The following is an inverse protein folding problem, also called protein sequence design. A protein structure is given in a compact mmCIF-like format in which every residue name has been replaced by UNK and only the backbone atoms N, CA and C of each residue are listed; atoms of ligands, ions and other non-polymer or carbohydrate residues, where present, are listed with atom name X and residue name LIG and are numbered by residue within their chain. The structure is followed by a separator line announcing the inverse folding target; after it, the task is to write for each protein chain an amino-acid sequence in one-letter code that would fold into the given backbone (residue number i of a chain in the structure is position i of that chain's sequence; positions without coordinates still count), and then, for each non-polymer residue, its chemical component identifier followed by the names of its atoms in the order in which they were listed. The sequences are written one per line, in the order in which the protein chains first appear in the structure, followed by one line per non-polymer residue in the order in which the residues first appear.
data_IF_446623714703
#
_entry.id   IF_446623714703
#
_cell.length_a   1.000
_cell.length_b   1.000
_cell.length_c   1.000
_cell.angle_alpha   90.00
_cell.angle_beta   90.00
_cell.angle_gamma   90.00
#
_symmetry.space_group_name_H-M   'P 1'
#
loop_
_entity.id
_entity.type
_entity.pdbx_description
1 polymer ?
#
# COMPACT_ATOMS: atom_id res chain seq x y z
N UNK A 1 -5.25 -7.32 27.14
CA UNK A 1 -4.93 -8.30 27.71
C UNK A 1 -4.38 -9.18 26.23
N UNK A 2 -3.54 -10.48 26.88
CA UNK A 2 -2.97 -11.68 25.98
C UNK A 2 -4.09 -11.56 24.74
N UNK A 3 -4.22 -12.12 23.49
CA UNK A 3 -5.25 -12.24 22.61
C UNK A 3 -6.56 -11.72 22.03
N UNK A 4 -6.01 -10.16 23.01
CA UNK A 4 -7.10 -8.59 22.24
C UNK A 4 -6.70 -8.28 20.74
N UNK A 5 -7.99 -8.41 20.23
CA UNK A 5 -7.99 -8.11 19.00
C UNK A 5 -8.34 -6.66 18.93
N UNK A 6 -8.21 -5.35 17.83
CA UNK A 6 -8.78 -4.38 18.27
C UNK A 6 -9.11 -4.07 16.30
N UNK A 7 -10.22 -3.40 16.00
CA UNK A 7 -10.33 -3.21 14.77
C UNK A 7 -9.45 -2.16 14.31
N UNK A 8 -8.96 -2.23 13.01
CA UNK A 8 -8.28 -1.16 12.13
C UNK A 8 -8.90 0.03 11.39
N UNK A 9 -10.19 -0.80 11.16
CA UNK A 9 -10.41 0.08 9.94
C UNK A 9 -10.00 -0.47 8.82
N UNK A 10 -10.62 0.14 7.65
CA UNK A 10 -10.19 -0.18 6.20
C UNK A 10 -9.51 0.66 5.28
N UNK A 11 -8.46 0.72 4.61
CA UNK A 11 -7.90 1.47 3.47
C UNK A 11 -7.53 1.05 1.83
N UNK A 12 -8.40 1.47 1.36
CA UNK A 12 -8.40 1.53 -0.25
C UNK A 12 -7.07 1.98 -0.55
N UNK A 13 -6.36 1.68 -1.44
CA UNK A 13 -5.08 1.64 -1.96
C UNK A 13 -5.03 1.53 -3.72
N UNK A 14 -5.43 2.35 -3.64
CA UNK A 14 -5.39 2.96 -5.92
C UNK A 14 -3.94 2.39 -6.02
N UNK A 15 -4.47 2.49 -7.86
CA UNK A 15 -3.16 1.86 -8.31
C UNK A 15 -2.37 3.30 -8.73
N UNK A 16 -3.30 4.16 -8.51
CA UNK A 16 -1.99 5.24 -8.71
C UNK A 16 -1.38 5.79 -7.98
N UNK A 17 -1.62 6.05 -6.15
CA UNK A 17 -1.05 5.82 -5.40
C UNK A 17 -0.06 4.97 -5.05
N UNK A 18 0.07 3.85 -5.65
CA UNK A 18 0.67 2.59 -5.61
C UNK A 18 2.10 3.44 -6.16
N UNK A 19 1.19 3.55 -7.70
CA UNK A 19 2.65 3.96 -8.51
C UNK A 19 3.03 5.59 -8.13
N UNK A 20 2.86 6.53 -7.38
CA UNK A 20 2.97 7.67 -7.14
C UNK A 20 4.42 6.99 -5.83
N UNK A 21 3.49 6.60 -5.44
CA UNK A 21 5.13 5.97 -3.94
C UNK A 21 6.12 5.13 -4.42
N UNK A 22 5.91 4.34 -4.96
CA UNK A 22 6.62 3.81 -5.40
C UNK A 22 7.89 4.41 -6.46
N UNK A 23 7.56 5.63 -6.91
CA UNK A 23 8.27 6.44 -8.31
C UNK A 23 9.36 7.06 -6.91
N UNK A 24 9.01 7.69 -6.04
CA UNK A 24 9.51 8.25 -4.65
C UNK A 24 10.97 7.69 -4.27
N UNK A 25 10.17 6.51 -3.82
CA UNK A 25 10.41 5.94 -2.91
C UNK A 25 11.41 4.30 -2.60
N UNK A 26 10.57 3.31 -3.88
CA UNK A 26 10.92 2.02 -4.17
C UNK A 26 10.62 1.70 -5.52
N UNK A 27 11.96 2.44 -6.58
CA UNK A 27 11.13 2.52 -8.24
C UNK A 27 11.77 1.34 -8.66
N UNK A 28 10.89 -0.21 -7.97
CA UNK A 28 11.08 -1.46 -8.80
C UNK A 28 10.00 -1.54 -9.84
N UNK A 29 10.05 -2.40 -11.39
CA UNK A 29 9.41 -2.27 -12.03
C UNK A 29 8.41 -2.52 -12.17
N UNK A 30 7.49 -3.55 -11.50
CA UNK A 30 6.44 -4.19 -11.22
C UNK A 30 5.66 -3.37 -10.10
N UNK A 31 6.22 -2.11 -9.63
CA UNK A 31 5.75 -0.98 -8.96
C UNK A 31 4.95 0.41 -9.62
N UNK A 32 5.47 0.15 -10.46
CA UNK A 32 5.45 1.74 -11.57
C UNK A 32 4.59 1.24 -13.06
N UNK A 33 4.79 0.32 -13.43
CA UNK A 33 3.87 -0.28 -14.58
C UNK A 33 3.49 -1.80 -14.45
N UNK A 34 2.35 -1.55 -14.54
CA UNK A 34 0.85 -2.19 -15.05
C UNK A 34 1.07 -3.58 -15.95
N UNK A 35 2.37 -3.36 -17.53
CA UNK A 35 2.37 -4.74 -18.31
C UNK A 35 3.54 -5.62 -17.74
N UNK A 36 4.64 -4.12 -17.43
CA UNK A 36 5.82 -5.18 -16.53
C UNK A 36 5.54 -5.91 -15.32
N UNK A 37 4.13 -5.33 -14.70
CA UNK A 37 4.16 -6.22 -13.41
C UNK A 37 2.73 -7.59 -13.81
N UNK A 38 2.88 -7.43 -14.66
CA UNK A 38 1.72 -8.10 -15.33
C UNK A 38 2.23 -9.73 -15.76
N UNK A 39 3.59 -9.64 -16.52
CA UNK A 39 4.33 -10.76 -16.46
C UNK A 39 5.64 -10.75 -15.30
N UNK A 40 5.49 -10.42 -14.27
CA UNK A 40 5.91 -10.94 -13.47
C UNK A 40 5.43 -11.63 -12.52
N UNK A 41 6.60 -12.28 -11.24
CA UNK A 41 5.58 -12.92 -10.51
C UNK A 41 4.57 -12.87 -9.51
N UNK A 42 4.26 -11.74 -9.72
CA UNK A 42 3.24 -11.00 -8.74
C UNK A 42 1.97 -11.20 -9.70
N UNK A 43 2.02 -10.81 -11.34
CA UNK A 43 0.58 -11.09 -12.22
C UNK A 43 -0.15 -9.99 -12.15
N UNK A 44 0.27 -8.66 -11.77
CA UNK A 44 -0.60 -7.71 -12.02
C UNK A 44 0.38 -6.27 -10.77
N UNK A 45 -0.01 -5.34 -10.45
CA UNK A 45 0.45 -4.28 -10.26
C UNK A 45 0.37 -4.58 -8.85
N UNK A 46 1.49 -3.70 -8.14
CA UNK A 46 1.16 -4.43 -6.44
C UNK A 46 2.36 -3.49 -5.85
N UNK A 47 1.63 -3.04 -4.71
CA UNK A 47 2.36 -2.11 -3.74
C UNK A 47 3.37 -2.15 -2.93
N UNK A 48 4.13 -1.56 -2.77
CA UNK A 48 5.85 -1.44 -1.96
C UNK A 48 5.57 -2.19 -0.76
N UNK A 49 6.38 -3.21 -0.44
CA UNK A 49 6.16 -3.05 1.09
C UNK A 49 6.18 -2.22 1.93
N UNK A 50 6.72 -0.92 1.74
CA UNK A 50 7.39 -0.04 2.97
C UNK A 50 6.13 1.05 2.62
N UNK A 51 5.24 1.15 1.72
CA UNK A 51 4.19 2.02 1.16
C UNK A 51 2.75 1.01 2.02
N UNK A 52 2.86 -0.12 2.25
CA UNK A 52 1.87 -1.13 2.80
C UNK A 52 2.60 -0.53 4.83
N UNK A 53 3.39 -0.79 4.82
CA UNK A 53 3.93 -0.37 6.66
C UNK A 53 3.11 1.02 6.84
N UNK A 54 4.07 1.88 6.11
CA UNK A 54 3.43 3.40 6.00
C UNK A 54 2.14 3.58 6.50
N UNK A 55 1.13 2.92 5.54
CA UNK A 55 -0.30 2.79 6.10
C UNK A 55 -0.65 1.86 7.23
N UNK A 56 -0.15 0.75 7.18
CA UNK A 56 -0.35 0.03 8.91
C UNK A 56 -0.15 0.60 10.00
N UNK A 57 0.99 1.80 9.93
CA UNK A 57 1.19 2.71 11.02
C UNK A 57 0.36 3.75 11.37
N UNK A 58 -0.53 4.36 10.19
CA UNK A 58 -1.43 5.32 10.34
C UNK A 58 -2.56 4.52 11.12
N UNK A 59 -2.86 3.69 10.76
CA UNK A 59 -3.99 3.23 11.82
C UNK A 59 -4.45 2.90 13.16
N UNK A 60 -3.01 2.83 13.62
CA UNK A 60 -2.51 3.38 15.04
C UNK A 60 -1.89 4.95 15.46
N UNK A 61 -2.26 5.46 14.82
CA UNK A 61 -2.02 6.65 14.83
C UNK A 61 -3.14 7.40 15.09
N UNK A 62 -4.52 6.78 15.12
CA UNK A 62 -6.08 7.78 14.69
C UNK A 62 -6.30 8.25 13.48
N UNK A 63 -5.48 7.93 12.63
CA UNK A 63 -5.79 8.89 10.95
C UNK A 63 -6.36 7.98 10.06
N UNK A 64 -7.34 6.72 10.71
CA UNK A 64 -7.78 5.78 10.19
C UNK A 64 -9.15 6.87 9.16
N UNK A 65 -9.57 8.51 9.46
CA UNK A 65 -10.13 8.58 8.75
C UNK A 65 -10.13 9.84 7.46
N UNK A 66 -8.59 9.91 7.26
CA UNK A 66 -8.13 10.54 5.94
C UNK A 66 -8.43 10.12 4.35
N UNK A 67 -10.01 11.25 3.93
CA UNK A 67 -9.92 10.07 2.74
C UNK A 67 -9.04 10.95 2.11
N UNK A 68 -8.11 10.52 1.47
CA UNK A 68 -6.92 10.80 0.58
C UNK A 68 -7.61 10.89 -1.04
N UNK A 69 -8.24 11.40 -1.71
CA UNK A 69 -8.45 11.63 -2.92
C UNK A 69 -8.98 10.12 -3.97
#
# INVERSE_FOLDING_TARGET
MVGQRIGLGSWYLSGDEIIEFASKWDPFPFHLDREVAAVSEFGGLVASGAHVLAISRSFSSGQCSVPRK
#
